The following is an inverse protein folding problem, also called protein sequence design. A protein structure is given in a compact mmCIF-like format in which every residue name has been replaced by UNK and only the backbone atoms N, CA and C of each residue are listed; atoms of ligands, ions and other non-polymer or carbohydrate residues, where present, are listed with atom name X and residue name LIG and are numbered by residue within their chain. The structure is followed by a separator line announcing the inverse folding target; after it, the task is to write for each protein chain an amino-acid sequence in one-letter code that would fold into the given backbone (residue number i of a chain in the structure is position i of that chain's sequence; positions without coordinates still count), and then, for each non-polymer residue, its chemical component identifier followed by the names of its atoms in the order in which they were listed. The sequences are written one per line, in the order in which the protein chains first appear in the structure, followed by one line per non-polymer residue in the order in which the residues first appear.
data_IF_704283269470
#
_entry.id   IF_704283269470
#
_cell.length_a   1.000
_cell.length_b   1.000
_cell.length_c   1.000
_cell.angle_alpha   90.00
_cell.angle_beta   90.00
_cell.angle_gamma   90.00
#
_symmetry.space_group_name_H-M   'P 1'
#
loop_
_entity.id
_entity.type
_entity.pdbx_description
1 polymer ?
#
# COMPACT_ATOMS: atom_id res chain seq x y z
N UNK A 1 -11.87 9.99 -0.53
CA UNK A 1 -11.76 8.55 -0.11
C UNK A 1 -10.24 8.01 -0.83
N UNK A 2 -9.17 7.16 0.08
CA UNK A 2 -7.81 7.11 -0.61
C UNK A 2 -7.78 5.12 0.19
N UNK A 3 -6.69 4.74 -1.07
CA UNK A 3 -6.35 3.67 -1.07
C UNK A 3 -4.91 3.25 -0.96
N UNK A 4 -4.37 2.73 -0.50
CA UNK A 4 -2.82 2.04 -0.74
C UNK A 4 -2.71 0.97 -1.79
N UNK A 5 -2.22 0.67 -2.60
CA UNK A 5 -2.27 -0.88 -3.35
C UNK A 5 -0.63 -0.81 -2.94
N UNK A 6 -0.01 -2.53 -2.71
CA UNK A 6 1.45 -2.71 -2.58
C UNK A 6 1.42 -3.92 -3.77
N UNK A 7 2.58 -3.43 -4.77
CA UNK A 7 2.78 -4.62 -5.71
C UNK A 7 4.21 -5.04 -5.99
N UNK A 8 4.03 -6.07 -6.55
CA UNK A 8 5.26 -6.10 -7.06
C UNK A 8 5.71 -6.12 -8.31
N UNK A 9 6.90 -5.47 -8.80
CA UNK A 9 7.13 -5.04 -10.45
C UNK A 9 7.02 -6.53 -11.04
N UNK A 10 7.73 -7.05 -10.70
CA UNK A 10 8.67 -8.73 -11.10
C UNK A 10 7.07 -9.89 -11.31
N UNK A 11 6.02 -9.37 -10.97
CA UNK A 11 4.90 -10.31 -11.34
C UNK A 11 4.13 -11.17 -10.36
N UNK A 12 5.32 -11.18 -9.17
CA UNK A 12 5.11 -12.09 -8.08
C UNK A 12 3.46 -10.83 -7.22
N UNK A 13 2.48 -11.90 -7.08
CA UNK A 13 1.41 -11.37 -6.13
C UNK A 13 2.00 -11.01 -4.98
N UNK A 14 1.33 -9.73 -4.00
CA UNK A 14 1.26 -9.36 -2.70
C UNK A 14 0.22 -9.63 -2.03
N UNK A 15 0.25 -10.40 -1.00
CA UNK A 15 -0.80 -11.11 -0.33
C UNK A 15 -0.73 -10.56 1.48
N UNK A 16 -1.22 -9.42 1.70
CA UNK A 16 -1.30 -8.67 3.05
C UNK A 16 -2.56 -10.20 3.76
N UNK A 17 -1.32 -10.10 5.02
CA UNK A 17 -1.94 -10.86 6.26
C UNK A 17 -2.50 -10.45 7.44
N UNK A 18 -2.18 -9.24 7.70
CA UNK A 18 -2.52 -8.53 8.72
C UNK A 18 -2.12 -6.92 9.02
N UNK A 19 -2.74 -6.34 9.38
CA UNK A 19 -2.62 -4.66 9.08
C UNK A 19 -2.57 -3.82 10.53
N UNK A 20 -1.94 -3.54 11.15
CA UNK A 20 -1.43 -2.76 12.46
C UNK A 20 -1.45 -0.68 12.25
N UNK A 21 -2.20 -0.37 12.54
CA UNK A 21 -3.96 -0.59 13.24
C UNK A 21 -4.58 -1.36 12.36
N UNK A 22 -5.80 -1.97 12.69
CA UNK A 22 -6.84 -2.44 12.10
C UNK A 22 -7.10 -1.44 10.83
N UNK A 23 -7.55 -2.21 9.86
CA UNK A 23 -8.05 -1.27 8.21
C UNK A 23 -8.54 -2.59 7.48
N UNK A 24 -9.59 -2.29 6.80
CA UNK A 24 -10.08 -2.86 6.06
C UNK A 24 -9.04 -3.04 4.86
N UNK A 25 -9.06 -3.91 3.99
CA UNK A 25 -8.00 -4.58 3.12
C UNK A 25 -8.57 -5.59 2.48
N UNK A 26 -8.06 -5.68 0.73
CA UNK A 26 -8.56 -6.66 -0.03
C UNK A 26 -7.35 -7.33 -0.84
N UNK A 27 -7.21 -8.43 -0.84
CA UNK A 27 -5.73 -9.03 -1.29
C UNK A 27 -4.58 -8.27 -1.09
N UNK A 28 -3.88 -7.09 -1.82
CA UNK A 28 -3.26 -6.09 -1.95
C UNK A 28 -3.25 -4.49 -1.78
N UNK A 29 -4.70 -4.53 -1.42
CA UNK A 29 -5.00 -3.07 -1.52
C UNK A 29 -5.70 -2.86 -0.03
N UNK A 30 -4.90 -1.44 0.42
CA UNK A 30 -5.90 -0.74 1.84
C UNK A 30 -6.40 -0.07 2.12
N UNK A 31 -7.52 0.16 2.48
CA UNK A 31 -8.80 1.64 2.42
C UNK A 31 -8.20 2.12 3.63
N UNK A 32 -7.80 2.89 3.47
CA UNK A 32 -6.96 4.71 4.24
C UNK A 32 -8.18 5.77 4.46
N UNK A 33 -9.47 5.46 3.97
CA UNK A 33 -10.18 6.51 4.52
C UNK A 33 -10.50 7.58 3.85
N UNK A 34 -10.57 8.74 4.60
CA UNK A 34 -10.23 10.28 4.01
C UNK A 34 -9.43 10.73 5.01
N UNK A 35 -8.26 11.13 3.86
CA UNK A 35 -6.86 11.56 4.30
C UNK A 35 -7.00 13.15 4.75
N UNK A 36 -6.86 13.47 5.84
CA UNK A 36 -6.34 14.96 6.21
C UNK A 36 -5.30 15.85 6.16
N UNK A 37 -5.28 16.97 5.03
CA UNK A 37 -4.47 17.43 4.71
C UNK A 37 -3.19 17.82 6.11
N UNK A 38 -1.71 17.68 5.71
CA UNK A 38 -0.80 17.36 6.39
C UNK A 38 -0.73 15.97 7.52
N UNK A 39 -1.59 15.41 6.96
CA UNK A 39 -1.58 14.44 8.58
C UNK A 39 -0.44 12.95 8.00
N UNK A 40 0.07 12.43 9.04
CA UNK A 40 0.58 10.85 9.05
C UNK A 40 0.37 9.83 9.38
N UNK A 41 0.31 8.99 8.24
CA UNK A 41 -0.26 7.42 8.81
C UNK A 41 1.03 6.39 9.13
N UNK A 42 0.73 5.61 10.05
CA UNK A 42 1.99 4.90 10.15
C UNK A 42 0.85 3.00 10.22
N UNK A 43 1.22 2.41 9.36
CA UNK A 43 0.85 0.92 8.91
C UNK A 43 2.07 0.12 9.47
N UNK A 44 1.88 -1.11 10.24
CA UNK A 44 2.34 -2.25 10.10
C UNK A 44 1.89 -3.35 9.52
N UNK A 45 2.57 -3.93 8.42
CA UNK A 45 1.83 -4.57 7.44
C UNK A 45 2.82 -6.05 7.58
N UNK A 46 1.59 -7.31 7.88
CA UNK A 46 2.48 -8.88 7.65
C UNK A 46 1.65 -8.87 6.14
N UNK A 47 2.79 -9.85 5.37
CA UNK A 47 2.66 -10.34 4.26
C UNK A 47 2.20 -11.83 4.24
N UNK A 48 1.60 -12.54 3.61
CA UNK A 48 1.58 -14.33 3.69
C UNK A 48 2.40 -14.98 2.96
N UNK A 49 3.30 -13.80 1.64
CA UNK A 49 3.89 -14.27 1.01
C UNK A 49 5.40 -13.38 1.29
N UNK A 50 6.56 -13.87 0.67
CA UNK A 50 8.00 -13.21 0.59
C UNK A 50 7.89 -12.41 -0.82
N UNK A 51 7.39 -11.48 -1.42
CA UNK A 51 7.50 -11.33 -2.92
C UNK A 51 9.18 -10.75 -2.78
N UNK A 52 9.95 -10.86 -4.27
CA UNK A 52 11.37 -10.19 -4.31
C UNK A 52 11.42 -8.34 -3.81
N UNK A 53 10.31 -8.03 -4.47
CA UNK A 53 10.30 -6.72 -4.31
C UNK A 53 8.88 -6.17 -4.26
N UNK A 54 8.71 -4.79 -3.43
CA UNK A 54 7.29 -4.08 -3.12
C UNK A 54 7.39 -2.92 -3.79
N UNK A 55 6.55 -2.70 -4.54
CA UNK A 55 6.42 -1.18 -4.66
C UNK A 55 4.68 -0.44 -4.11
N UNK A 56 4.59 1.07 -4.11
CA UNK A 56 3.60 1.25 -3.43
C UNK A 56 2.94 2.49 -4.60
N UNK A 57 1.95 2.54 -4.29
CA UNK A 57 1.03 3.29 -4.67
C UNK A 57 -0.06 3.55 -4.52
N UNK A 58 -0.16 5.10 -3.78
CA UNK A 58 -1.36 6.03 -3.48
C UNK A 58 -2.34 5.67 -4.36
N UNK A 59 -3.97 6.55 -4.06
CA UNK A 59 -5.33 6.61 -4.92
C UNK A 59 -5.70 6.63 -4.31
N UNK A 60 -6.88 8.19 -4.85
CA UNK A 60 -7.99 8.51 -3.80
C UNK A 60 -8.45 9.71 -4.65
N UNK A 61 -9.74 10.25 -3.97
CA UNK A 61 -9.88 11.57 -4.77
C UNK A 61 -9.32 12.94 -4.26
N UNK A 62 -9.10 13.71 -4.67
CA UNK A 62 -8.89 15.22 -4.35
C UNK A 62 -9.41 16.29 -4.93
N UNK A 63 -10.44 16.86 -4.64
CA UNK A 63 -11.64 18.04 -5.08
C UNK A 63 -12.26 17.65 -6.19
N UNK A 64 -13.06 16.30 -6.05
CA UNK A 64 -13.79 15.54 -6.71
C UNK A 64 -12.97 15.12 -7.72
N UNK A 65 -11.77 15.06 -8.05
CA UNK A 65 -10.96 14.24 -8.76
C UNK A 65 -10.48 12.91 -8.57
N UNK A 66 -10.04 12.11 -10.08
CA UNK A 66 -9.32 11.22 -9.23
C UNK A 66 -7.86 11.49 -9.55
N UNK A 67 -7.40 10.48 -8.39
CA UNK A 67 -5.69 11.23 -8.32
C UNK A 67 -4.79 9.82 -7.99
N UNK A 68 -3.37 9.44 -8.45
CA UNK A 68 -2.53 8.28 -8.37
C UNK A 68 -1.27 8.74 -8.12
N UNK A 69 -0.75 8.55 -7.19
CA UNK A 69 0.44 8.44 -7.19
C UNK A 69 1.08 7.48 -6.61
N UNK A 70 1.93 7.18 -7.48
CA UNK A 70 3.20 5.67 -7.06
C UNK A 70 4.78 6.36 -6.58
N UNK A 71 5.22 5.29 -5.16
CA UNK A 71 7.00 5.56 -4.93
C UNK A 71 7.60 5.74 -5.92
N UNK A 72 8.44 6.83 -5.87
CA UNK A 72 9.75 6.88 -7.04
C UNK A 72 10.42 5.50 -5.97
N UNK A 73 10.23 5.11 -5.02
CA UNK A 73 10.90 3.56 -4.42
C UNK A 73 10.79 2.34 -3.70
N UNK A 74 11.41 1.31 -4.52
CA UNK A 74 11.29 -0.18 -4.65
C UNK A 74 11.86 -0.66 -2.95
N UNK A 75 11.11 -1.13 -2.31
CA UNK A 75 11.51 -2.24 -1.25
C UNK A 75 11.96 -3.61 -1.90
N UNK A 76 13.49 -4.13 -1.55
CA UNK A 76 14.05 -5.14 -2.24
C UNK A 76 13.79 -6.12 -0.96
N UNK A 77 13.46 -7.39 -1.12
CA UNK A 77 13.66 -8.25 0.24
C UNK A 77 15.53 -8.61 -0.03
N UNK A 78 15.92 -8.12 0.42
CA UNK A 78 17.31 -9.01 1.10
C UNK A 78 17.10 -9.94 1.98
N UNK A 79 18.02 -10.75 0.75
CA UNK A 79 18.74 -12.27 1.58
C UNK A 79 19.77 -11.90 2.47
N UNK A 80 19.44 -12.03 3.71
CA UNK A 80 20.72 -12.04 4.66
C UNK A 80 21.55 -12.79 4.14
#
# INVERSE_FOLDING_TARGET
MAAIRIYSSEGELVRIDTITPEKIFQEDEIYLDSLKPKSNIFLKIALKNKPTNMNFQISGMVNGEPVAASSNKTVDWEEE
#
